data_IF_682444600235
#
_entry.id   IF_682444600235
#
_cell.length_a   1.000
_cell.length_b   1.000
_cell.length_c   1.000
_cell.angle_alpha   90.00
_cell.angle_beta   90.00
_cell.angle_gamma   90.00
#
_symmetry.space_group_name_H-M   'P 1'
#
loop_
_entity.id
_entity.type
_entity.pdbx_description
1 polymer ?
#
# COMPACT_ATOMS: atom_id res chain seq x y z
N UNK A 1 3.26 25.81 -1.98
CA UNK A 1 4.09 25.52 -3.39
C UNK A 1 4.30 24.05 -2.68
N UNK A 2 3.69 23.09 -3.41
CA UNK A 2 4.75 21.93 -2.55
C UNK A 2 5.04 21.78 -4.36
N UNK A 3 7.04 21.36 -3.25
CA UNK A 3 8.22 21.29 -4.72
C UNK A 3 7.69 19.32 -4.78
N UNK A 4 7.51 19.04 -5.83
CA UNK A 4 7.49 17.74 -6.15
C UNK A 4 8.92 17.50 -6.90
N UNK A 5 9.86 17.00 -6.54
CA UNK A 5 11.00 16.44 -6.96
C UNK A 5 11.02 15.83 -8.26
N UNK A 6 10.93 16.60 -9.10
CA UNK A 6 10.97 15.73 -10.40
C UNK A 6 11.76 14.89 -11.22
N UNK A 7 12.46 14.16 -10.21
CA UNK A 7 13.45 12.97 -10.45
C UNK A 7 13.18 12.37 -9.86
N UNK A 8 12.42 11.59 -9.39
CA UNK A 8 11.71 10.20 -8.81
C UNK A 8 10.38 9.93 -9.13
N UNK A 9 9.79 8.87 -9.98
CA UNK A 9 9.00 8.33 -10.48
C UNK A 9 8.31 7.55 -9.37
N UNK A 10 7.41 8.40 -8.42
CA UNK A 10 6.44 7.95 -7.79
C UNK A 10 5.37 7.41 -8.44
N UNK A 11 5.18 6.17 -8.12
CA UNK A 11 3.68 5.20 -8.30
C UNK A 11 2.56 5.94 -7.28
N UNK A 12 1.75 6.54 -7.95
CA UNK A 12 0.71 7.66 -7.42
C UNK A 12 -0.87 6.59 -7.21
N UNK A 13 -1.26 6.50 -6.53
CA UNK A 13 -2.70 5.81 -5.84
C UNK A 13 -4.00 6.59 -6.58
N UNK A 14 -3.71 8.15 -6.92
CA UNK A 14 -4.31 9.14 -7.20
C UNK A 14 -5.42 9.54 -6.29
N UNK A 15 -5.05 8.89 -4.78
CA UNK A 15 -5.65 9.35 -3.62
C UNK A 15 -4.42 10.82 -2.74
N UNK A 16 -4.76 11.67 -3.21
CA UNK A 16 -3.66 12.65 -2.42
C UNK A 16 -3.31 12.43 -1.02
N UNK A 17 -4.23 11.65 -0.02
CA UNK A 17 -3.49 11.98 1.05
C UNK A 17 -2.77 10.15 1.46
N UNK A 18 -3.06 9.37 -0.02
CA UNK A 18 -2.37 8.18 0.54
C UNK A 18 -1.04 8.34 0.02
N UNK A 19 -1.34 9.75 -1.38
CA UNK A 19 0.14 9.76 -2.45
C UNK A 19 1.09 10.62 -1.53
N UNK A 20 0.43 11.55 -0.88
CA UNK A 20 1.22 12.52 0.45
C UNK A 20 1.97 11.55 1.49
N UNK A 21 1.20 10.78 1.83
CA UNK A 21 1.82 9.50 2.64
C UNK A 21 2.74 8.64 2.60
N UNK A 22 2.55 8.01 1.19
CA UNK A 22 3.49 7.08 -0.11
C UNK A 22 5.26 8.04 0.05
N UNK A 23 4.72 9.35 -0.78
CA UNK A 23 5.65 10.32 -1.07
C UNK A 23 6.72 10.55 0.63
N UNK A 24 6.34 11.12 1.50
CA UNK A 24 6.81 11.04 2.93
C UNK A 24 7.90 9.87 2.86
N UNK A 25 7.17 8.49 3.27
CA UNK A 25 7.73 7.53 3.83
C UNK A 25 9.23 7.30 2.89
N UNK A 26 9.02 7.68 0.97
CA UNK A 26 10.18 7.48 0.35
C UNK A 26 11.24 8.36 0.37
N UNK A 27 10.97 9.67 0.78
CA UNK A 27 11.64 10.47 0.87
C UNK A 27 12.46 10.73 2.28
N UNK A 28 11.77 10.10 3.48
CA UNK A 28 12.67 10.23 4.53
C UNK A 28 13.57 9.02 5.27
N UNK A 29 15.01 9.50 4.44
CA UNK A 29 16.01 8.15 4.21
C UNK A 29 16.75 7.79 5.88
N UNK A 30 15.64 8.10 6.96
CA UNK A 30 15.82 7.70 8.21
C UNK A 30 15.20 6.66 8.33
N UNK A 31 13.88 6.54 7.42
CA UNK A 31 13.35 4.89 7.82
C UNK A 31 14.01 4.31 6.45
N UNK A 32 14.94 3.54 7.09
CA UNK A 32 16.05 2.88 6.37
C UNK A 32 15.92 1.52 6.18
N UNK A 33 14.28 0.75 6.75
CA UNK A 33 13.58 -0.27 6.34
C UNK A 33 11.92 0.69 6.60
N UNK A 34 11.07 0.17 5.46
CA UNK A 34 9.47 0.73 5.51
C UNK A 34 9.30 1.98 4.47
N UNK A 35 9.96 1.83 3.98
CA UNK A 35 9.53 2.67 2.34
C UNK A 35 7.75 1.79 2.02
N UNK A 36 7.06 2.82 1.84
CA UNK A 36 5.79 1.99 1.31
C UNK A 36 5.40 2.35 -0.10
N UNK A 37 4.93 1.74 -0.52
CA UNK A 37 4.41 2.02 -2.51
C UNK A 37 3.25 1.34 -2.86
N UNK A 38 2.87 2.24 -3.85
CA UNK A 38 1.67 1.83 -4.52
C UNK A 38 1.34 0.45 -5.24
N UNK A 39 0.67 -0.27 -4.93
CA UNK A 39 1.11 -1.26 -5.89
C UNK A 39 -1.10 -1.43 -6.12
N UNK A 40 -0.86 -1.90 -7.71
CA UNK A 40 -2.51 -2.23 -8.34
C UNK A 40 -2.92 -3.39 -7.73
N UNK A 41 -4.37 -3.70 -7.55
CA UNK A 41 -4.69 -4.63 -6.99
C UNK A 41 -4.87 -5.92 -8.17
N UNK A 42 -4.80 -5.03 -9.68
CA UNK A 42 -4.71 -6.30 -10.10
C UNK A 42 -3.61 -7.07 -10.81
N UNK A 43 -2.58 -7.17 -9.61
CA UNK A 43 -1.03 -7.71 -9.32
C UNK A 43 -1.30 -8.64 -8.24
N UNK A 44 -2.60 -8.84 -7.71
CA UNK A 44 -2.62 -9.60 -7.07
C UNK A 44 -3.38 -10.90 -7.82
N UNK A 45 -3.22 -12.21 -7.11
CA UNK A 45 -3.95 -13.48 -7.95
C UNK A 45 -4.27 -14.33 -6.65
N UNK A 46 -4.81 -15.41 -6.86
CA UNK A 46 -5.00 -16.56 -5.80
C UNK A 46 -5.95 -15.42 -4.50
N UNK A 47 -6.49 -14.83 -4.45
CA UNK A 47 -7.16 -14.19 -3.58
C UNK A 47 -8.07 -15.15 -2.26
N UNK A 48 -7.46 -15.95 -1.28
CA UNK A 48 -8.29 -16.42 -0.57
C UNK A 48 -8.61 -15.74 1.00
N UNK A 49 -9.89 -15.98 1.31
CA UNK A 49 -10.47 -15.29 2.66
C UNK A 49 -9.89 -16.02 3.84
N UNK A 50 -9.40 -15.77 4.85
CA UNK A 50 -8.64 -16.34 6.07
C UNK A 50 -9.37 -16.07 7.25
N UNK A 51 -10.09 -14.73 7.62
CA UNK A 51 -10.40 -14.39 8.94
C UNK A 51 -11.08 -12.80 8.86
N UNK A 52 -11.94 -12.76 9.58
CA UNK A 52 -12.54 -11.43 9.55
C UNK A 52 -12.73 -11.20 11.29
N UNK A 53 -12.46 -9.75 11.29
CA UNK A 53 -12.47 -9.19 12.54
C UNK A 53 -12.27 -7.69 12.98
N UNK A 54 -12.88 -7.26 14.20
CA UNK A 54 -12.58 -5.75 14.38
C UNK A 54 -12.83 -4.96 12.77
N UNK A 55 -11.89 -3.95 12.31
CA UNK A 55 -12.46 -3.60 11.04
C UNK A 55 -11.83 -3.61 10.39
N UNK A 56 -11.41 -5.02 10.06
CA UNK A 56 -10.66 -5.72 8.73
C UNK A 56 -11.25 -6.83 8.22
N UNK A 57 -11.22 -7.29 7.08
CA UNK A 57 -10.84 -8.38 6.36
C UNK A 57 -9.72 -8.96 5.97
N UNK A 58 -8.96 -10.30 6.54
CA UNK A 58 -7.98 -10.82 5.90
C UNK A 58 -7.96 -11.76 4.68
N UNK A 59 -7.22 -11.66 4.03
CA UNK A 59 -6.95 -12.77 2.41
C UNK A 59 -5.12 -12.85 2.82
N UNK A 60 -5.16 -14.29 1.86
CA UNK A 60 -3.96 -14.48 1.75
C UNK A 60 -4.03 -14.44 0.32
N UNK A 61 -2.95 -13.83 -0.25
CA UNK A 61 -2.81 -13.93 -1.87
C UNK A 61 -1.56 -13.93 -2.61
N UNK A 62 -1.44 -14.06 -3.82
CA UNK A 62 0.34 -14.19 -4.26
C UNK A 62 0.32 -12.64 -5.04
N UNK A 63 1.68 -12.01 -5.07
CA UNK A 63 1.51 -10.80 -5.15
C UNK A 63 2.30 -11.30 -6.70
N UNK A 64 2.40 -10.64 -7.87
CA UNK A 64 2.92 -11.15 -9.18
C UNK A 64 3.77 -10.08 -9.31
N UNK A 65 4.96 -9.84 -9.39
CA UNK A 65 6.02 -8.83 -9.97
C UNK A 65 5.92 -8.71 -10.94
N UNK A 66 5.29 -7.89 -11.54
CA UNK A 66 5.12 -8.21 -13.37
C UNK A 66 6.79 -7.95 -14.05
N UNK A 67 7.66 -6.91 -13.52
CA UNK A 67 8.94 -6.95 -13.85
C UNK A 67 9.94 -8.13 -13.15
N UNK A 68 9.74 -8.89 -12.29
CA UNK A 68 11.07 -9.62 -12.21
C UNK A 68 10.29 -10.99 -12.25
N UNK A 69 9.16 -11.63 -12.70
CA UNK A 69 8.29 -13.25 -12.60
C UNK A 69 8.65 -13.64 -11.10
N UNK A 70 8.67 -12.34 -9.98
CA UNK A 70 8.59 -13.03 -8.81
C UNK A 70 7.34 -12.91 -8.23
N UNK A 71 6.83 -14.45 -7.55
CA UNK A 71 5.60 -13.85 -7.23
C UNK A 71 5.88 -14.54 -5.43
N UNK A 72 5.10 -13.89 -4.54
CA UNK A 72 5.19 -13.60 -3.00
C UNK A 72 3.69 -14.33 -3.00
N UNK A 73 4.20 -15.27 -1.73
CA UNK A 73 2.98 -14.90 -0.82
C UNK A 73 2.66 -13.68 0.28
N UNK A 74 1.54 -13.35 0.26
CA UNK A 74 1.50 -12.13 1.17
C UNK A 74 0.27 -12.28 1.91
N UNK A 75 -0.16 -11.06 3.06
CA UNK A 75 -1.22 -11.40 3.59
C UNK A 75 -2.02 -9.63 3.05
N UNK A 76 -3.17 -9.94 2.54
CA UNK A 76 -4.37 -8.63 2.30
C UNK A 76 -5.03 -8.39 3.53
N UNK A 77 -4.87 -7.40 3.94
CA UNK A 77 -5.69 -6.63 4.87
C UNK A 77 -6.90 -5.83 4.34
N UNK A 78 -7.98 -5.93 4.27
CA UNK A 78 -9.12 -5.06 3.70
C UNK A 78 -9.67 -4.39 4.80
N UNK A 79 -9.35 -2.95 5.17
CA UNK A 79 -9.92 -2.08 6.10
C UNK A 79 -11.97 -1.72 5.73
N UNK A 80 -12.58 -2.17 6.42
CA UNK A 80 -14.15 -1.77 6.45
C UNK A 80 -13.88 -0.28 5.82
N UNK A 81 -14.92 0.13 5.53
CA UNK A 81 -15.00 1.94 4.92
C UNK A 81 -14.07 2.64 4.18
N UNK A 82 -13.18 1.68 3.18
CA UNK A 82 -12.00 2.16 3.00
C UNK A 82 -12.19 3.16 1.92
N UNK A 83 -13.52 3.75 1.73
CA UNK A 83 -13.08 4.51 0.54
C UNK A 83 -13.33 6.25 1.18
N UNK A 84 -13.04 6.30 2.66
CA UNK A 84 -12.88 7.48 3.50
C UNK A 84 -11.63 7.48 4.21
N UNK A 85 -10.98 6.59 3.87
CA UNK A 85 -9.13 6.30 4.92
C UNK A 85 -8.96 7.96 5.20
N UNK A 86 -8.62 7.88 6.27
CA UNK A 86 -8.30 9.12 7.12
C UNK A 86 -6.81 8.54 7.19
N UNK A 87 -5.87 9.66 7.62
CA UNK A 87 -4.47 9.06 8.34
C UNK A 87 -4.27 8.68 9.97
N UNK A 88 -5.85 8.92 10.22
CA UNK A 88 -5.86 8.11 11.51
C UNK A 88 -6.17 6.66 11.31
N UNK A 89 -6.59 6.34 10.42
CA UNK A 89 -7.07 5.24 9.91
C UNK A 89 -6.08 4.06 9.61
N UNK A 90 -4.55 5.03 9.14
CA UNK A 90 -2.93 4.09 8.46
C UNK A 90 -2.48 3.86 10.18
N UNK A 91 -2.53 4.71 10.76
CA UNK A 91 -1.81 4.59 12.14
C UNK A 91 -2.22 2.84 12.98
N UNK A 92 -1.83 1.96 13.01
CA UNK A 92 -2.00 0.41 13.29
C UNK A 92 -1.47 1.16 14.77
N UNK A 93 -2.38 0.32 16.23
CA UNK A 93 -2.15 1.20 17.25
C UNK A 93 -1.78 -0.04 17.99
#
# INVERSE_FOLDING_TARGET
>A
MKYYDKNRDYKLSGNNVVDDFIIYTQKNDNLKTGRIEFVSYDQFENIEFLAEGGFSKIYKAIWVEKHNNKCKTIALKKLNNSKDITLKDLNEV
#
